data_IF_107287047993
#
_entry.id   IF_107287047993
#
_cell.length_a   1.000
_cell.length_b   1.000
_cell.length_c   1.000
_cell.angle_alpha   90.00
_cell.angle_beta   90.00
_cell.angle_gamma   90.00
#
_symmetry.space_group_name_H-M   'P 1'
#
loop_
_entity.id
_entity.type
_entity.pdbx_description
1 polymer ?
#
# COMPACT_ATOMS: atom_id res chain seq x y z
N UNK A 1 2.83 -0.82 -22.52
CA UNK A 1 1.67 0.18 -21.97
C UNK A 1 2.23 -0.06 -20.46
N UNK A 2 2.97 0.76 -19.58
CA UNK A 2 3.43 0.16 -18.23
C UNK A 2 1.63 0.73 -17.67
N UNK A 3 0.96 0.54 -17.41
CA UNK A 3 -0.39 0.94 -16.69
C UNK A 3 -0.14 1.58 -15.43
N UNK A 4 -0.40 2.90 -15.80
CA UNK A 4 0.60 3.62 -14.37
C UNK A 4 0.11 3.93 -13.63
N UNK A 5 -0.39 3.07 -12.25
CA UNK A 5 -0.66 2.97 -11.00
C UNK A 5 -0.82 4.66 -10.73
N UNK A 6 -1.34 5.43 -10.54
CA UNK A 6 -0.94 6.55 -9.58
C UNK A 6 -1.13 6.16 -7.79
N UNK A 7 0.14 6.64 -7.49
CA UNK A 7 -0.04 5.84 -5.94
C UNK A 7 -0.59 7.50 -5.42
N UNK A 8 -1.52 7.60 -4.66
CA UNK A 8 -2.09 8.37 -3.99
C UNK A 8 -1.36 8.66 -2.63
N UNK A 9 -1.32 7.77 -1.90
CA UNK A 9 -0.26 7.33 -0.57
C UNK A 9 0.30 6.27 -0.84
N UNK A 10 1.76 6.64 -0.15
CA UNK A 10 2.71 5.80 0.56
C UNK A 10 3.28 5.48 1.91
N UNK A 11 2.91 5.03 2.91
CA UNK A 11 2.66 5.21 4.28
C UNK A 11 3.93 4.10 4.56
N UNK A 12 5.26 4.48 4.98
CA UNK A 12 6.62 3.49 5.64
C UNK A 12 6.69 3.16 6.58
N UNK A 13 7.28 2.17 6.93
CA UNK A 13 7.02 1.71 8.73
C UNK A 13 8.76 2.85 9.12
N UNK A 14 8.24 2.84 10.04
CA UNK A 14 9.79 3.78 10.67
C UNK A 14 11.03 3.22 10.07
N UNK A 15 11.06 1.56 10.38
CA UNK A 15 12.13 1.14 10.13
C UNK A 15 12.67 1.31 8.64
N UNK A 16 11.96 1.46 7.50
CA UNK A 16 11.97 1.61 5.80
C UNK A 16 11.71 0.36 5.49
N UNK A 17 12.04 -1.18 5.82
CA UNK A 17 11.69 -2.38 5.50
C UNK A 17 10.28 -2.17 5.02
N UNK A 18 9.29 -1.64 5.21
CA UNK A 18 7.91 -1.99 4.94
C UNK A 18 7.45 -0.54 4.15
N UNK A 19 6.51 -1.12 2.91
CA UNK A 19 5.91 0.22 2.96
C UNK A 19 4.16 -0.50 2.70
N UNK A 20 2.64 0.34 2.49
CA UNK A 20 1.56 0.21 2.15
C UNK A 20 1.56 1.40 0.71
N UNK A 21 1.21 1.11 -0.31
CA UNK A 21 1.16 2.22 -1.20
C UNK A 21 -0.61 1.93 -1.74
N UNK A 22 -1.24 2.83 -1.15
CA UNK A 22 -2.78 3.42 -2.20
C UNK A 22 -2.56 3.70 -3.26
N UNK A 23 -3.20 3.36 -4.27
CA UNK A 23 -2.82 3.62 -6.06
C UNK A 23 -4.45 3.37 -6.52
N UNK A 24 -4.48 4.44 -7.01
CA UNK A 24 -5.25 4.12 -8.19
C UNK A 24 -5.29 3.76 -9.79
N UNK A 25 -6.07 2.97 -9.90
CA UNK A 25 -6.12 2.40 -11.48
C UNK A 25 -6.39 3.01 -12.71
N UNK A 26 -6.02 3.17 -13.69
CA UNK A 26 -6.60 3.67 -14.70
C UNK A 26 -7.98 3.56 -15.49
N UNK A 27 -8.77 2.57 -15.00
CA UNK A 27 -10.11 2.09 -14.98
C UNK A 27 -11.05 3.00 -13.92
N UNK A 28 -10.28 4.00 -13.00
CA UNK A 28 -10.95 4.63 -11.72
C UNK A 28 -10.49 4.16 -10.66
N UNK A 29 -10.71 3.10 -10.73
CA UNK A 29 -10.87 2.30 -9.18
C UNK A 29 -9.45 2.36 -8.22
N UNK A 30 -9.63 2.18 -6.77
CA UNK A 30 -8.54 2.03 -6.02
C UNK A 30 -8.03 0.79 -5.44
N UNK A 31 -6.79 0.89 -5.43
CA UNK A 31 -6.08 -0.40 -4.91
C UNK A 31 -5.01 0.04 -3.36
N UNK A 32 -4.41 -1.32 -3.07
CA UNK A 32 -3.59 -1.04 -1.96
C UNK A 32 -2.63 -2.37 -1.97
N UNK A 33 -1.40 -2.26 -1.91
CA UNK A 33 -1.05 -3.66 -1.50
C UNK A 33 0.38 -2.75 -0.35
N UNK A 34 0.62 -4.34 0.29
CA UNK A 34 2.10 -4.33 1.53
C UNK A 34 3.18 -4.32 0.21
N UNK A 35 4.02 -3.70 0.46
CA UNK A 35 5.47 -3.47 -0.18
C UNK A 35 6.88 -4.06 1.32
N UNK A 36 7.53 -5.05 0.66
CA UNK A 36 9.01 -5.24 1.89
C UNK A 36 10.10 -5.05 0.83
N UNK A 37 11.36 -3.94 1.34
CA UNK A 37 12.45 -3.95 0.86
C UNK A 37 13.22 -4.32 1.98
N UNK A 38 13.85 -5.08 0.93
CA UNK A 38 15.18 -6.26 2.19
C UNK A 38 16.06 -5.18 2.45
N UNK A 39 16.58 -5.20 3.49
CA UNK A 39 17.68 -4.26 3.78
C UNK A 39 19.27 -4.64 3.27
N UNK A 40 19.59 -5.67 3.14
CA UNK A 40 20.50 -6.25 2.60
C UNK A 40 20.49 -6.36 1.15
N UNK A 41 19.57 -6.26 0.22
CA UNK A 41 19.41 -6.03 -1.23
C UNK A 41 18.39 -4.64 -1.16
N UNK A 42 19.01 -4.17 -1.69
CA UNK A 42 18.39 -2.42 -1.83
C UNK A 42 18.12 -2.64 -3.32
N UNK A 43 17.61 -3.33 -3.81
CA UNK A 43 17.53 -3.89 -5.63
C UNK A 43 16.35 -3.61 -5.77
N UNK A 44 15.37 -3.63 -4.86
CA UNK A 44 13.64 -3.65 -5.17
C UNK A 44 12.78 -3.71 -3.94
N UNK A 45 11.33 -3.14 -4.13
CA UNK A 45 10.20 -2.96 -3.57
C UNK A 45 9.94 -4.39 -3.90
N UNK A 46 9.27 -5.91 -2.80
CA UNK A 46 8.51 -6.81 -3.17
C UNK A 46 7.16 -6.70 -2.61
N UNK A 47 6.18 -7.02 -3.26
CA UNK A 47 5.02 -6.85 -2.69
C UNK A 47 4.99 -8.53 -2.42
N UNK A 48 4.17 -7.77 -1.08
CA UNK A 48 4.11 -9.18 0.11
C UNK A 48 2.45 -8.98 0.48
N UNK A 49 1.90 -8.16 0.16
CA UNK A 49 0.13 -7.94 1.00
C UNK A 49 -0.72 -9.01 0.43
N UNK A 50 -0.37 -9.10 -1.59
CA UNK A 50 -1.07 -10.08 -2.21
C UNK A 50 -2.93 -9.00 -2.35
N UNK A 51 -2.91 -8.12 -2.06
CA UNK A 51 -4.09 -7.02 -1.79
C UNK A 51 -4.19 -6.42 -3.18
N UNK A 52 -3.50 -6.20 -4.63
CA UNK A 52 -3.47 -5.50 -5.31
C UNK A 52 -4.47 -6.56 -6.64
N UNK A 53 -5.69 -6.96 -6.36
CA UNK A 53 -6.37 -7.83 -6.72
C UNK A 53 -7.82 -7.35 -6.13
N UNK A 54 -7.59 -6.45 -5.01
CA UNK A 54 -9.06 -5.90 -4.33
C UNK A 54 -9.12 -4.33 -5.12
N UNK A 55 -10.54 -4.52 -5.55
CA UNK A 55 -10.81 -3.13 -6.04
C UNK A 55 -11.72 -2.48 -5.25
N UNK A 56 -11.76 -0.99 -4.80
CA UNK A 56 -12.25 0.20 -3.95
C UNK A 56 -12.53 1.06 -5.07
N UNK A 57 -14.11 1.33 -4.80
CA UNK A 57 -14.63 2.51 -5.25
C UNK A 57 -14.18 4.05 -5.21
N UNK A 58 -13.35 3.96 -3.68
CA UNK A 58 -12.49 5.31 -3.00
C UNK A 58 -10.93 5.24 -2.47
N UNK A 59 -10.62 6.20 -2.65
CA UNK A 59 -8.80 5.90 -1.87
C UNK A 59 -9.62 5.95 -0.42
N UNK A 60 -10.45 6.04 -0.01
CA UNK A 60 -11.08 5.75 1.60
C UNK A 60 -10.99 4.70 2.38
N UNK A 61 -11.79 4.07 1.15
CA UNK A 61 -12.07 2.14 1.22
C UNK A 61 -10.67 1.58 1.29
N UNK A 62 -9.98 2.39 0.11
CA UNK A 62 -8.45 1.16 -0.01
C UNK A 62 -7.91 1.45 1.15
N UNK A 63 -7.84 2.54 2.08
CA UNK A 63 -7.00 3.03 2.84
C UNK A 63 -7.55 2.03 4.53
N UNK A 64 -8.74 2.53 4.76
CA UNK A 64 -9.59 1.56 5.61
C UNK A 64 -9.31 0.13 5.33
N UNK A 65 -8.96 -0.59 4.41
CA UNK A 65 -9.06 -1.98 4.33
C UNK A 65 -7.45 -2.25 4.43
N UNK A 66 -6.89 -1.53 3.96
CA UNK A 66 -5.09 -1.43 4.37
C UNK A 66 -5.01 -1.57 5.89
N UNK A 67 -5.71 -0.39 6.82
CA UNK A 67 -5.46 -0.13 7.82
C UNK A 67 -6.24 -1.85 8.42
N UNK A 68 -7.03 -2.20 8.03
CA UNK A 68 -7.59 -3.68 8.79
C UNK A 68 -6.82 -5.21 8.42
N UNK A 69 -6.21 -4.86 6.93
CA UNK A 69 -5.47 -6.03 6.80
C UNK A 69 -3.90 -6.02 6.75
N UNK A 70 -3.22 -5.19 7.34
CA UNK A 70 -1.60 -4.89 7.09
C UNK A 70 -1.77 -4.87 8.58
N UNK A 71 -1.52 -5.58 9.40
CA UNK A 71 -0.96 -5.55 10.72
C UNK A 71 -0.72 -4.34 11.17
N UNK A 72 1.07 -4.11 11.52
CA UNK A 72 1.34 -3.03 11.71
C UNK A 72 0.74 -1.66 10.83
N UNK A 73 -0.09 -1.75 10.27
CA UNK A 73 -0.91 -0.38 9.53
C UNK A 73 -1.98 -0.01 10.53
N UNK A 74 -2.15 -0.65 10.77
CA UNK A 74 -3.76 -1.20 11.98
C UNK A 74 -3.00 -0.37 13.56
N UNK A 75 -2.14 -0.55 13.59
CA UNK A 75 -1.26 -0.26 14.98
C UNK A 75 -0.94 1.67 15.43
N UNK A 76 -1.40 2.44 14.18
CA UNK A 76 -1.19 3.61 14.20
C UNK A 76 -2.22 4.29 15.27
N UNK A 77 -2.33 4.36 16.72
CA UNK A 77 -2.83 4.33 17.61
C UNK A 77 -2.42 6.15 17.73
N UNK A 78 -3.11 6.80 17.17
CA UNK A 78 -3.28 8.69 16.86
C UNK A 78 -2.12 9.14 16.16
N UNK A 79 -2.70 9.73 15.41
CA UNK A 79 -2.25 10.77 14.63
C UNK A 79 -4.17 11.33 14.44
N UNK A 80 -4.43 12.70 14.45
CA UNK A 80 -5.74 13.56 14.79
C UNK A 80 -5.41 14.39 13.95
#
# INVERSE_FOLDING_TARGET
>A
MAHEYKVMRSINTPDGGRCVDVFMRPDGSFGFDEFRRDVEDPSGWFPIGGHMGRIFNTEQEAFDQARASVSWFGVQTGQQ
#
